data_IF_542598756703
#
_entry.id   IF_542598756703
#
_cell.length_a   1.000
_cell.length_b   1.000
_cell.length_c   1.000
_cell.angle_alpha   90.00
_cell.angle_beta   90.00
_cell.angle_gamma   90.00
#
_symmetry.space_group_name_H-M   'P 1'
#
loop_
_entity.id
_entity.type
_entity.pdbx_description
1 polymer ?
#
# COMPACT_ATOMS: atom_id res chain seq x y z
N UNK A 1 30.38 13.62 -1.22
CA UNK A 1 28.79 13.95 -0.47
C UNK A 1 27.88 13.80 -2.16
N UNK A 2 26.62 12.73 -1.94
CA UNK A 2 25.98 12.86 -2.87
C UNK A 2 25.24 14.35 -2.92
N UNK A 3 25.05 15.29 -4.14
CA UNK A 3 24.42 16.23 -4.34
C UNK A 3 23.37 16.63 -3.79
N UNK A 4 22.86 17.23 -3.15
CA UNK A 4 21.12 17.69 -2.75
C UNK A 4 20.52 17.97 -3.69
N UNK A 5 19.76 17.67 -3.99
CA UNK A 5 18.07 18.48 -5.03
C UNK A 5 18.56 19.69 -4.94
N UNK A 6 17.77 20.68 -5.98
CA UNK A 6 18.32 22.26 -6.13
C UNK A 6 16.72 22.61 -4.85
N UNK A 7 16.98 23.66 -4.45
CA UNK A 7 16.39 24.44 -3.58
C UNK A 7 14.66 24.08 -3.73
N UNK A 8 14.44 25.15 -5.24
CA UNK A 8 12.91 24.38 -5.33
C UNK A 8 12.37 23.45 -5.54
N UNK A 9 13.58 22.33 -5.93
CA UNK A 9 12.73 21.25 -5.82
C UNK A 9 12.00 20.56 -4.98
N UNK A 10 13.05 20.66 -4.00
CA UNK A 10 13.13 20.52 -2.30
C UNK A 10 11.94 21.33 -1.48
N UNK A 11 11.80 22.29 -2.06
CA UNK A 11 10.07 23.28 -1.89
C UNK A 11 9.23 22.50 -2.33
N UNK A 12 9.16 21.87 -3.52
CA UNK A 12 7.79 21.68 -4.18
C UNK A 12 7.74 20.22 -3.89
N UNK A 13 8.82 19.20 -3.67
CA UNK A 13 8.54 17.98 -2.86
C UNK A 13 7.32 18.45 -1.44
N UNK A 14 8.54 19.35 -0.98
CA UNK A 14 7.48 19.44 0.83
C UNK A 14 6.58 20.17 0.73
N UNK A 15 5.69 21.38 -0.81
CA UNK A 15 4.34 21.43 -0.82
C UNK A 15 3.88 19.88 -1.42
N UNK A 16 4.04 19.54 -1.90
CA UNK A 16 3.67 18.31 -2.61
C UNK A 16 3.17 16.58 -1.11
N UNK A 17 4.06 16.74 -0.32
CA UNK A 17 3.78 16.15 1.14
C UNK A 17 2.54 16.47 1.55
N UNK A 18 3.04 18.33 2.24
CA UNK A 18 1.68 18.45 3.06
C UNK A 18 0.72 18.88 2.71
N UNK A 19 0.17 18.79 1.05
CA UNK A 19 -1.00 18.15 0.45
C UNK A 19 -1.39 16.96 0.66
N UNK A 20 -0.66 16.17 1.56
CA UNK A 20 -0.74 14.75 1.66
C UNK A 20 -0.99 13.80 0.38
N UNK A 21 -0.14 13.71 -0.39
CA UNK A 21 0.33 12.92 -1.81
C UNK A 21 1.39 12.11 -1.61
N UNK A 22 0.87 10.57 -1.59
CA UNK A 22 1.88 9.75 -1.67
C UNK A 22 3.13 10.17 -2.45
N UNK A 23 4.16 9.25 -1.66
CA UNK A 23 5.60 9.40 -2.06
C UNK A 23 5.81 9.36 -2.94
N UNK A 24 5.29 8.03 -3.94
CA UNK A 24 5.84 7.37 -5.16
C UNK A 24 5.29 8.61 -5.99
N UNK A 25 4.09 8.85 -6.10
CA UNK A 25 3.67 9.77 -6.73
C UNK A 25 4.24 11.09 -6.94
N UNK A 26 5.00 11.81 -5.41
CA UNK A 26 6.15 12.85 -5.72
C UNK A 26 7.36 12.71 -6.68
N UNK A 27 7.71 10.83 -6.05
CA UNK A 27 8.91 10.88 -6.91
C UNK A 27 8.74 10.25 -8.12
N UNK A 28 7.67 10.03 -8.78
CA UNK A 28 8.03 10.35 -10.11
C UNK A 28 7.34 11.60 -10.66
N UNK A 29 6.95 12.26 -10.29
CA UNK A 29 6.65 13.42 -10.84
C UNK A 29 8.02 14.57 -10.89
N UNK A 30 8.83 14.61 -9.87
CA UNK A 30 10.22 15.06 -9.77
C UNK A 30 11.12 14.36 -9.98
N UNK A 31 10.92 13.08 -10.42
CA UNK A 31 12.09 12.27 -11.56
C UNK A 31 13.00 12.31 -10.21
N UNK A 32 13.14 11.72 -8.87
CA UNK A 32 13.61 11.34 -8.01
C UNK A 32 13.11 9.47 -7.09
N UNK A 33 14.30 9.76 -6.62
CA UNK A 33 13.97 8.07 -6.04
C UNK A 33 13.27 8.50 -4.89
N UNK A 34 11.98 7.12 -4.76
CA UNK A 34 10.88 7.55 -3.36
C UNK A 34 11.53 7.19 -1.88
N UNK A 35 12.55 6.84 -1.73
CA UNK A 35 13.94 7.09 -0.99
C UNK A 35 14.33 8.40 -0.34
N UNK A 36 14.53 9.44 -1.59
CA UNK A 36 14.68 10.52 -1.34
C UNK A 36 13.34 11.70 -1.23
N UNK A 37 12.49 11.56 -1.26
CA UNK A 37 11.04 11.86 -0.98
C UNK A 37 10.58 11.81 1.09
N UNK A 38 11.03 10.44 0.42
CA UNK A 38 10.94 9.47 2.38
C UNK A 38 11.84 10.63 3.32
N UNK A 39 13.12 10.70 2.89
CA UNK A 39 14.11 11.36 3.77
C UNK A 39 13.55 12.61 4.08
N UNK A 40 13.36 13.34 2.43
CA UNK A 40 12.96 14.90 3.34
C UNK A 40 11.53 15.16 3.74
N UNK A 41 10.64 13.90 3.81
CA UNK A 41 8.92 14.09 4.25
C UNK A 41 9.87 13.58 6.11
N UNK A 42 10.47 12.60 6.34
CA UNK A 42 10.78 12.80 7.64
C UNK A 42 11.54 13.57 8.05
N UNK A 43 12.54 13.89 7.54
CA UNK A 43 13.28 15.70 7.87
C UNK A 43 12.11 16.68 8.64
N UNK A 44 11.45 16.83 7.46
CA UNK A 44 10.51 17.80 8.02
C UNK A 44 9.15 17.97 8.57
N UNK A 45 8.52 16.62 8.67
CA UNK A 45 7.16 15.75 9.32
C UNK A 45 7.80 14.66 10.01
N UNK A 46 8.26 14.80 11.02
CA UNK A 46 8.68 13.47 11.77
C UNK A 46 7.58 12.66 12.34
N UNK A 47 6.27 13.28 12.44
CA UNK A 47 5.56 12.30 13.57
C UNK A 47 4.21 12.37 11.95
N UNK A 48 4.54 12.23 10.79
CA UNK A 48 3.51 12.12 9.77
C UNK A 48 3.46 10.38 9.92
N UNK A 49 2.22 10.42 10.10
CA UNK A 49 1.48 8.99 10.08
C UNK A 49 1.53 8.64 7.79
N UNK A 50 2.39 7.59 8.15
CA UNK A 50 2.73 6.89 6.46
C UNK A 50 1.66 6.40 6.59
N UNK A 51 1.16 7.03 4.96
CA UNK A 51 0.26 6.30 4.37
C UNK A 51 0.84 4.78 3.41
N UNK A 52 0.52 3.74 4.21
CA UNK A 52 1.14 2.54 3.57
C UNK A 52 0.99 2.89 2.26
N UNK A 53 1.62 2.91 1.25
CA UNK A 53 1.93 3.14 -0.30
C UNK A 53 1.76 0.92 -0.46
N UNK A 54 0.67 0.67 -0.67
CA UNK A 54 0.10 -0.49 -1.09
C UNK A 54 -1.26 -0.44 -1.24
N UNK A 55 -1.66 -1.75 -2.12
CA UNK A 55 -3.04 -2.21 -2.30
C UNK A 55 -3.86 -2.10 -1.44
N UNK A 56 -4.85 -1.28 -0.93
CA UNK A 56 -5.89 -1.69 0.15
C UNK A 56 -6.49 -2.86 -0.52
N UNK A 57 -5.88 -4.13 0.58
CA UNK A 57 -6.79 -5.24 0.27
C UNK A 57 -8.20 -4.83 0.97
N UNK A 58 -8.92 -5.62 0.35
CA UNK A 58 -10.42 -5.35 1.59
C UNK A 58 -10.30 -6.61 2.21
N UNK A 59 -9.75 -7.39 2.78
CA UNK A 59 -9.24 -8.35 3.46
C UNK A 59 -8.31 -8.45 4.19
N UNK A 60 -8.31 -8.02 5.45
CA UNK A 60 -6.95 -7.79 6.64
C UNK A 60 -5.85 -9.12 6.23
N UNK A 61 -4.54 -8.17 6.85
CA UNK A 61 -3.01 -9.27 5.99
C UNK A 61 -3.69 -10.31 6.90
N UNK A 62 -4.15 -10.81 7.91
CA UNK A 62 -4.52 -11.33 9.23
C UNK A 62 -5.18 -12.85 8.41
N UNK A 63 -6.67 -12.20 8.02
CA UNK A 63 -7.58 -13.28 6.98
C UNK A 63 -6.59 -13.76 5.97
N UNK A 64 -6.17 -12.58 4.96
CA UNK A 64 -5.44 -13.34 3.88
C UNK A 64 -4.11 -14.25 4.12
N UNK A 65 -3.63 -14.32 5.30
CA UNK A 65 -2.59 -15.48 5.71
C UNK A 65 -3.31 -16.61 6.00
N UNK A 66 -4.61 -16.65 6.59
CA UNK A 66 -5.47 -17.68 7.22
C UNK A 66 -5.73 -18.80 5.74
N UNK A 67 -6.47 -17.32 4.89
CA UNK A 67 -7.03 -18.01 3.74
C UNK A 67 -5.54 -18.82 2.79
N UNK A 68 -4.60 -17.93 2.66
CA UNK A 68 -3.30 -18.55 1.92
C UNK A 68 -2.68 -20.12 2.35
N UNK A 69 -3.24 -19.98 3.93
CA UNK A 69 -2.59 -21.42 4.48
C UNK A 69 -3.57 -22.66 3.86
N UNK A 70 -4.69 -22.26 4.09
CA UNK A 70 -5.88 -23.20 4.06
C UNK A 70 -6.12 -23.25 2.28
N UNK A 71 -5.96 -22.85 1.22
CA UNK A 71 -5.43 -23.00 0.29
C UNK A 71 -3.98 -23.94 -0.17
N UNK A 72 -3.16 -23.30 0.55
CA UNK A 72 -1.82 -24.37 0.38
C UNK A 72 -2.06 -25.56 1.20
N UNK A 73 -3.13 -25.64 2.08
CA UNK A 73 -3.09 -27.25 2.50
C UNK A 73 -4.77 -27.75 1.37
N UNK A 74 -5.16 -27.22 0.53
CA UNK A 74 -6.26 -27.97 -0.36
C UNK A 74 -7.37 -27.57 0.31
N UNK A 75 -7.34 -26.94 0.94
CA UNK A 75 -8.78 -27.09 1.77
C UNK A 75 -9.93 -25.92 1.11
N UNK A 76 -8.78 -24.88 0.77
CA UNK A 76 -9.74 -24.11 -0.25
C UNK A 76 -9.64 -24.05 -1.98
N UNK A 77 -9.67 -25.13 -2.56
CA UNK A 77 -8.92 -25.05 -4.09
C UNK A 77 -9.45 -24.54 -4.60
N UNK A 78 -11.25 -24.18 -4.70
CA UNK A 78 -11.57 -22.95 -5.60
C UNK A 78 -12.10 -21.86 -5.58
N UNK A 79 -12.15 -20.79 -6.15
CA UNK A 79 -12.69 -19.49 -5.60
C UNK A 79 -13.88 -19.16 -5.10
N UNK A 80 -15.08 -20.13 -5.55
CA UNK A 80 -16.42 -20.44 -4.65
C UNK A 80 -16.41 -20.60 -3.02
N UNK A 81 -14.95 -21.92 -2.76
CA UNK A 81 -14.93 -21.90 -0.87
C UNK A 81 -14.50 -20.92 -0.81
N UNK A 82 -13.35 -20.19 -1.33
CA UNK A 82 -12.84 -18.63 -0.59
C UNK A 82 -13.84 -17.83 -0.24
N UNK A 83 -14.30 -17.77 -1.19
CA UNK A 83 -16.04 -16.12 -1.12
C UNK A 83 -16.72 -16.82 0.13
N UNK A 84 -17.19 -17.78 -0.19
CA UNK A 84 -17.96 -18.24 1.04
C UNK A 84 -16.97 -18.39 2.74
N UNK A 85 -15.99 -18.30 2.59
CA UNK A 85 -15.28 -18.65 3.52
C UNK A 85 -14.89 -17.14 4.29
N UNK A 86 -14.56 -16.28 3.46
CA UNK A 86 -14.62 -14.77 3.42
C UNK A 86 -15.74 -14.25 3.92
N UNK A 87 -16.84 -15.05 3.54
CA UNK A 87 -18.43 -14.41 3.96
C UNK A 87 -18.85 -15.35 5.61
N UNK A 88 -18.33 -16.00 5.75
CA UNK A 88 -18.04 -16.37 7.15
C UNK A 88 -17.73 -15.70 8.29
N UNK A 89 -16.19 -15.49 7.75
CA UNK A 89 -15.21 -14.43 8.35
C UNK A 89 -15.91 -12.87 8.54
N UNK A 90 -16.89 -12.80 7.81
CA UNK A 90 -17.66 -11.21 8.01
C UNK A 90 -17.34 -10.39 7.08
N UNK A 91 -16.13 -10.93 6.06
CA UNK A 91 -15.80 -9.92 4.99
C UNK A 91 -16.74 -10.02 3.77
N UNK A 92 -17.76 -9.03 3.76
CA UNK A 92 -18.68 -9.22 2.31
C UNK A 92 -18.38 -8.35 1.46
N UNK A 93 -17.50 -9.27 0.58
CA UNK A 93 -17.35 -8.69 -0.63
C UNK A 93 -17.71 -9.79 -2.35
N UNK A 94 -17.94 -9.25 -2.93
CA UNK A 94 -18.33 -10.03 -4.62
C UNK A 94 -17.51 -10.77 -4.82
N UNK A 95 -18.22 -11.86 -5.51
CA UNK A 95 -17.12 -12.85 -6.12
C UNK A 95 -16.19 -12.54 -6.95
N UNK A 96 -16.39 -11.60 -7.69
CA UNK A 96 -15.21 -11.15 -8.71
C UNK A 96 -14.07 -10.55 -8.11
N UNK A 97 -14.63 -10.02 -6.53
CA UNK A 97 -13.21 -9.15 -5.81
C UNK A 97 -12.31 -10.14 -5.38
N UNK A 98 -12.89 -11.15 -4.95
CA UNK A 98 -11.58 -12.45 -4.62
C UNK A 98 -10.71 -12.84 -5.05
N UNK A 99 -10.38 -12.94 -6.02
CA UNK A 99 -9.08 -13.21 -6.99
C UNK A 99 -8.29 -11.90 -6.78
N UNK A 100 -8.33 -10.41 -6.94
CA UNK A 100 -7.89 -9.39 -6.77
C UNK A 100 -7.02 -9.30 -5.51
N UNK A 101 -8.28 -10.11 -4.31
CA UNK A 101 -7.38 -9.82 -3.02
C UNK A 101 -6.30 -10.92 -2.64
N UNK A 102 -6.66 -12.22 -3.40
CA UNK A 102 -5.85 -13.42 -3.10
C UNK A 102 -4.12 -12.99 -3.88
N UNK A 103 -4.14 -12.42 -4.99
CA UNK A 103 -2.80 -12.10 -5.42
C UNK A 103 -2.20 -11.35 -4.75
#
# INVERSE_FOLDING_TARGET
MPKSLAYETQMDIKSAIEQDVLTEVTAKWFGVHQNTVTNYANKWMPNRIRKKGGKQHLVSDITLRLIKREIANDSLRTTKKIHLKLEELWHSMSFQSVLPNMK
#
